data_IF_830311477856
#
_entry.id   IF_830311477856
#
_cell.length_a   1.000
_cell.length_b   1.000
_cell.length_c   1.000
_cell.angle_alpha   90.00
_cell.angle_beta   90.00
_cell.angle_gamma   90.00
#
_symmetry.space_group_name_H-M   'P 1'
#
loop_
_entity.id
_entity.type
_entity.pdbx_description
1 polymer ?
#
# COMPACT_ATOMS: atom_id res chain seq x y z
N UNK A 1 4.39 8.95 28.69
CA UNK A 1 4.83 7.43 29.10
C UNK A 1 6.18 7.38 29.04
N UNK A 2 6.75 7.08 30.07
CA UNK A 2 8.06 6.75 30.22
C UNK A 2 8.99 6.24 29.31
N UNK A 3 10.12 6.48 28.28
CA UNK A 3 10.72 5.77 27.78
C UNK A 3 11.52 4.65 28.39
N UNK A 4 11.22 3.45 28.59
CA UNK A 4 11.91 2.56 28.79
C UNK A 4 13.22 2.80 28.28
N UNK A 5 14.41 3.27 28.30
CA UNK A 5 15.57 2.56 27.53
C UNK A 5 16.27 1.26 28.33
N UNK A 6 16.03 0.65 26.78
CA UNK A 6 17.30 -0.89 27.20
C UNK A 6 18.43 -0.46 27.88
N UNK A 7 19.12 -1.04 28.76
CA UNK A 7 20.49 -0.52 28.79
C UNK A 7 21.38 -1.16 27.74
N UNK A 8 22.44 -1.05 27.96
CA UNK A 8 23.42 -1.39 26.45
C UNK A 8 23.99 -2.87 27.49
N UNK A 9 24.34 -3.65 26.85
CA UNK A 9 24.79 -5.20 26.96
C UNK A 9 26.35 -5.13 27.58
N UNK A 10 25.97 -5.32 28.76
CA UNK A 10 27.79 -5.41 29.84
C UNK A 10 28.28 -6.61 29.64
N UNK A 11 27.99 -7.49 28.37
CA UNK A 11 29.06 -8.78 27.96
C UNK A 11 28.75 -8.93 26.56
N UNK A 12 30.10 -9.38 25.80
CA UNK A 12 30.04 -9.66 24.39
C UNK A 12 29.14 -11.03 24.11
N UNK A 13 28.53 -11.55 24.51
CA UNK A 13 28.08 -12.60 24.66
C UNK A 13 28.27 -13.66 23.32
N UNK A 14 29.70 -14.01 23.47
CA UNK A 14 30.78 -14.19 22.51
C UNK A 14 30.04 -16.12 22.30
N UNK A 15 28.80 -16.72 23.30
CA UNK A 15 28.52 -17.87 23.14
C UNK A 15 27.51 -17.93 21.81
N UNK A 16 27.06 -17.19 21.38
CA UNK A 16 26.14 -16.82 20.62
C UNK A 16 26.76 -16.83 18.85
N UNK A 17 26.39 -18.07 17.89
CA UNK A 17 26.87 -17.80 16.94
C UNK A 17 26.24 -17.04 15.94
N UNK A 18 24.99 -16.76 15.92
CA UNK A 18 24.27 -15.76 15.21
C UNK A 18 24.63 -14.11 15.50
N UNK A 19 25.30 -13.83 16.88
CA UNK A 19 26.14 -12.81 17.59
C UNK A 19 27.88 -12.34 16.72
N UNK A 20 27.95 -13.90 16.78
CA UNK A 20 29.51 -13.69 15.80
C UNK A 20 29.50 -13.61 14.21
N UNK A 21 27.99 -13.39 13.47
CA UNK A 21 28.31 -13.19 12.23
C UNK A 21 28.84 -11.98 12.04
N UNK A 22 29.25 -11.34 11.04
CA UNK A 22 29.30 -10.46 10.22
C UNK A 22 28.16 -9.47 10.06
N UNK A 23 28.23 -8.11 10.20
CA UNK A 23 27.15 -7.69 10.43
C UNK A 23 26.00 -7.76 9.39
N UNK A 24 26.61 -7.57 7.88
CA UNK A 24 26.31 -7.50 6.86
C UNK A 24 25.38 -9.09 6.70
N UNK A 25 25.83 -10.40 7.42
CA UNK A 25 25.11 -11.22 7.32
C UNK A 25 24.00 -11.16 8.13
N UNK A 26 23.97 -10.63 9.29
CA UNK A 26 22.95 -10.54 10.15
C UNK A 26 21.88 -9.10 9.91
N UNK A 27 22.29 -8.51 9.42
CA UNK A 27 21.06 -7.47 8.81
C UNK A 27 20.57 -8.35 7.44
N UNK A 28 21.24 -9.19 6.80
CA UNK A 28 20.42 -9.74 5.77
C UNK A 28 19.38 -10.98 6.72
N UNK A 29 19.37 -11.60 7.84
CA UNK A 29 19.31 -12.31 8.38
C UNK A 29 17.85 -11.38 9.15
N UNK A 30 18.27 -10.63 9.62
CA UNK A 30 17.02 -10.02 10.44
C UNK A 30 16.10 -8.94 9.34
N UNK A 31 16.31 -8.73 8.16
CA UNK A 31 15.87 -8.27 7.16
C UNK A 31 14.34 -9.64 6.40
N UNK A 32 15.18 -10.60 6.31
CA UNK A 32 13.98 -12.05 6.05
C UNK A 32 13.33 -11.96 7.40
N UNK A 33 13.69 -11.85 8.64
CA UNK A 33 12.86 -12.15 9.71
C UNK A 33 11.93 -10.95 10.09
N UNK A 34 12.29 -9.89 9.80
CA UNK A 34 11.26 -8.60 10.08
C UNK A 34 10.16 -8.35 8.84
N UNK A 35 9.97 -9.33 7.83
CA UNK A 35 9.42 -8.97 6.95
C UNK A 35 7.85 -9.81 7.23
N UNK A 36 6.96 -9.27 7.43
CA UNK A 36 5.49 -10.30 7.76
C UNK A 36 4.88 -11.15 6.51
N UNK A 37 4.06 -11.87 6.44
CA UNK A 37 3.60 -12.28 5.19
C UNK A 37 2.51 -11.78 5.03
N UNK A 38 2.26 -10.27 5.29
CA UNK A 38 0.87 -9.85 5.16
C UNK A 38 1.14 -8.29 5.60
N UNK A 39 -0.07 -7.36 5.38
CA UNK A 39 -0.13 -5.65 6.15
C UNK A 39 -0.26 -6.04 7.76
N UNK A 40 0.80 -5.47 8.72
CA UNK A 40 0.40 -5.64 9.81
C UNK A 40 -0.79 -4.70 10.63
N UNK A 41 -2.04 -5.26 10.93
CA UNK A 41 -3.10 -4.54 11.07
C UNK A 41 -3.11 -3.98 12.52
N UNK A 42 -3.26 -2.46 12.55
CA UNK A 42 -3.93 -2.09 14.08
C UNK A 42 -2.61 -2.34 14.74
N UNK A 43 -1.51 -2.22 14.71
CA UNK A 43 -0.10 -2.00 15.55
C UNK A 43 -0.24 -1.14 16.55
N UNK A 44 -1.09 -1.42 17.44
CA UNK A 44 -1.25 -0.79 18.90
C UNK A 44 0.10 -0.69 19.81
N UNK A 45 0.53 0.41 20.31
CA UNK A 45 1.63 -0.03 21.37
C UNK A 45 0.58 -0.37 22.56
N UNK A 46 1.89 -2.07 23.25
CA UNK A 46 0.76 -2.19 24.61
C UNK A 46 -0.46 -3.28 24.41
N UNK A 47 -0.77 -3.29 23.18
CA UNK A 47 -1.93 -3.98 22.88
C UNK A 47 -1.68 -5.48 22.16
N UNK A 48 -1.61 -6.59 22.77
CA UNK A 48 -1.69 -7.83 22.17
C UNK A 48 -2.05 -8.12 21.06
N UNK A 49 -2.26 -8.68 20.05
CA UNK A 49 -2.95 -9.00 18.68
C UNK A 49 -4.50 -9.36 18.93
N UNK A 50 -5.32 -8.64 17.98
CA UNK A 50 -6.74 -8.32 17.83
C UNK A 50 -7.11 -10.32 18.23
N UNK A 51 -7.89 -10.46 19.17
CA UNK A 51 -8.58 -11.68 18.77
C UNK A 51 -8.81 -12.24 17.31
N UNK A 52 -8.82 -12.83 16.33
CA UNK A 52 -8.85 -13.16 15.20
C UNK A 52 -7.82 -12.78 14.10
N UNK A 53 -6.50 -12.19 14.73
CA UNK A 53 -5.30 -11.80 14.15
C UNK A 53 -4.32 -13.25 13.95
N UNK A 54 -4.35 -13.33 12.52
CA UNK A 54 -3.06 -15.08 12.38
C UNK A 54 -1.99 -14.70 12.56
N UNK A 55 -1.25 -15.25 13.87
CA UNK A 55 -0.07 -15.16 14.23
C UNK A 55 0.89 -14.76 13.30
N UNK A 56 1.13 -14.10 12.96
CA UNK A 56 2.34 -13.15 12.01
C UNK A 56 3.73 -13.44 12.05
N UNK A 57 4.28 -14.37 11.24
CA UNK A 57 5.69 -15.16 12.00
C UNK A 57 6.52 -13.91 11.44
N UNK A 58 6.47 -12.60 12.40
CA UNK A 58 7.94 -11.85 12.68
C UNK A 58 8.34 -11.89 13.78
N UNK A 59 10.09 -12.39 13.42
CA UNK A 59 11.08 -12.36 14.20
C UNK A 59 11.68 -11.32 15.16
N UNK A 60 10.32 -10.30 15.48
CA UNK A 60 11.23 -9.32 16.21
C UNK A 60 11.16 -10.06 17.50
N UNK A 61 10.24 -10.84 18.41
CA UNK A 61 11.19 -11.83 19.71
C UNK A 61 13.07 -11.81 19.11
N UNK A 62 13.30 -11.62 17.77
CA UNK A 62 14.63 -11.94 18.21
C UNK A 62 15.54 -10.37 18.55
N UNK A 63 14.66 -9.38 18.56
CA UNK A 63 15.46 -8.48 19.07
C UNK A 63 14.99 -8.03 20.47
N UNK A 64 14.67 -8.95 21.11
CA UNK A 64 14.15 -9.49 22.65
C UNK A 64 15.38 -10.55 23.11
N UNK A 65 15.60 -11.17 22.62
CA UNK A 65 16.66 -12.72 23.04
C UNK A 65 18.03 -11.62 24.07
N UNK A 66 18.33 -10.45 23.28
CA UNK A 66 19.80 -9.85 24.29
C UNK A 66 19.47 -8.31 23.99
N UNK A 67 20.18 -7.57 24.41
CA UNK A 67 20.58 -6.24 25.08
C UNK A 67 21.03 -5.87 23.70
N UNK A 68 22.18 -7.16 23.09
CA UNK A 68 23.23 -6.79 22.06
C UNK A 68 22.59 -6.51 20.60
N UNK A 69 21.44 -7.52 21.05
CA UNK A 69 20.81 -8.26 19.38
C UNK A 69 19.98 -6.79 19.33
N UNK A 70 19.33 -6.13 20.37
CA UNK A 70 18.47 -4.90 20.53
C UNK A 70 18.59 -3.43 20.01
N UNK A 71 20.15 -3.82 20.03
CA UNK A 71 21.04 -2.23 20.15
C UNK A 71 21.80 -2.59 18.70
N UNK A 72 22.46 -3.59 18.01
CA UNK A 72 22.99 -4.15 16.97
C UNK A 72 22.27 -4.43 15.61
N UNK A 73 20.94 -3.89 16.20
CA UNK A 73 20.31 -4.39 14.88
C UNK A 73 19.49 -3.35 14.50
N UNK A 74 19.98 -2.99 12.92
CA UNK A 74 18.81 -2.11 12.10
C UNK A 74 17.00 -2.39 12.32
N UNK A 75 16.40 -1.49 12.40
CA UNK A 75 14.84 -1.68 12.68
C UNK A 75 14.35 -1.19 11.90
N UNK A 76 14.96 -0.54 10.92
CA UNK A 76 14.47 0.59 10.06
C UNK A 76 13.66 -0.79 8.77
N UNK A 77 14.31 -2.42 8.64
CA UNK A 77 13.77 -2.58 8.05
C UNK A 77 12.26 -3.23 8.33
N UNK A 78 11.73 -3.02 9.56
CA UNK A 78 10.62 -3.50 10.00
C UNK A 78 9.39 -2.18 9.71
N UNK A 79 9.90 -1.48 9.13
CA UNK A 79 9.42 -0.02 8.96
C UNK A 79 9.00 0.06 6.96
N UNK A 80 10.39 -0.69 6.76
CA UNK A 80 10.08 -0.19 4.91
C UNK A 80 9.88 -1.40 4.34
N UNK A 81 10.38 -2.52 4.88
CA UNK A 81 9.31 -3.98 4.10
C UNK A 81 8.10 -4.62 4.32
N UNK A 82 7.34 -3.86 5.08
CA UNK A 82 6.23 -4.33 5.48
C UNK A 82 4.99 -3.04 5.56
N UNK A 83 3.93 -3.66 4.86
CA UNK A 83 2.54 -2.97 4.91
C UNK A 83 1.42 -2.63 6.22
N UNK A 84 1.35 -1.15 6.58
CA UNK A 84 0.75 -1.33 7.81
C UNK A 84 -0.52 -1.10 7.30
N UNK A 85 -1.82 -1.96 8.12
CA UNK A 85 -2.90 -1.58 8.04
C UNK A 85 -3.47 -1.08 8.99
N UNK A 86 -5.07 -0.35 8.89
CA UNK A 86 -5.69 0.59 9.72
C UNK A 86 -6.78 0.71 9.34
N UNK A 87 -8.02 0.75 10.15
CA UNK A 87 -9.51 0.74 9.74
C UNK A 87 -9.75 2.57 10.34
N UNK A 88 -8.98 2.83 11.18
CA UNK A 88 -9.27 4.40 11.45
C UNK A 88 -8.15 5.38 11.23
N UNK A 89 -8.75 6.73 11.53
CA UNK A 89 -7.57 7.43 11.57
C UNK A 89 -6.50 7.58 12.61
N UNK A 90 -7.74 7.35 13.88
CA UNK A 90 -7.00 7.75 15.02
C UNK A 90 -5.89 6.67 15.18
N UNK A 91 -6.04 5.10 15.37
CA UNK A 91 -5.18 3.64 15.30
C UNK A 91 -3.79 4.23 14.80
N UNK A 92 -4.45 4.70 13.02
CA UNK A 92 -3.08 4.97 12.28
C UNK A 92 -2.18 6.63 12.92
N UNK A 93 -2.91 7.74 13.21
CA UNK A 93 -1.85 8.44 13.95
C UNK A 93 -1.40 8.77 15.25
N UNK A 94 -2.55 7.80 15.84
CA UNK A 94 -1.86 7.11 17.28
C UNK A 94 -0.57 6.34 17.33
N UNK A 95 -0.59 5.36 16.54
CA UNK A 95 0.45 4.68 15.86
C UNK A 95 1.64 5.03 15.57
N UNK A 96 2.03 6.05 14.65
CA UNK A 96 2.52 6.79 13.30
C UNK A 96 3.46 8.01 14.50
N UNK A 97 2.50 8.59 15.66
CA UNK A 97 3.00 9.13 16.63
C UNK A 97 3.26 8.76 17.64
N UNK A 98 3.24 7.80 18.28
CA UNK A 98 4.57 7.01 18.94
C UNK A 98 6.19 6.44 18.71
N UNK A 99 5.74 6.38 16.84
CA UNK A 99 7.35 6.02 16.30
C UNK A 99 8.45 7.59 16.75
N UNK A 100 9.58 7.16 17.14
CA UNK A 100 10.55 7.54 16.60
C UNK A 100 10.64 8.41 15.39
N UNK A 101 11.13 9.60 14.64
CA UNK A 101 11.30 10.15 13.82
C UNK A 101 11.75 9.62 12.48
N UNK A 102 12.76 8.66 12.71
CA UNK A 102 13.77 7.85 11.99
C UNK A 102 13.05 7.07 11.47
N UNK A 103 11.85 6.09 12.72
CA UNK A 103 11.35 5.10 12.10
C UNK A 103 9.48 5.37 11.38
N UNK A 104 9.18 6.38 11.93
CA UNK A 104 7.89 7.02 11.20
C UNK A 104 8.78 7.36 9.69
N UNK A 105 9.19 8.11 9.73
CA UNK A 105 10.15 9.03 8.05
C UNK A 105 10.31 6.97 7.48
N UNK A 106 10.69 5.64 7.76
CA UNK A 106 11.46 4.63 7.58
C UNK A 106 10.32 3.82 7.00
N UNK A 107 8.41 4.33 7.13
CA UNK A 107 7.11 3.25 6.80
C UNK A 107 7.18 4.13 4.87
N UNK A 108 7.14 2.84 4.41
CA UNK A 108 7.09 3.01 3.20
C UNK A 108 5.41 2.37 2.57
N UNK A 109 4.77 2.36 3.51
CA UNK A 109 3.88 0.98 2.35
C UNK A 109 2.53 1.18 3.36
N UNK A 110 1.12 1.90 3.38
CA UNK A 110 0.25 1.98 4.45
C UNK A 110 -1.19 1.47 3.88
N UNK A 111 -1.78 1.10 4.40
CA UNK A 111 -3.19 0.39 3.90
C UNK A 111 -3.92 0.93 4.55
N UNK A 112 -5.54 1.51 4.40
CA UNK A 112 -6.70 1.93 4.56
C UNK A 112 -7.89 1.12 4.58
N UNK A 113 -8.30 0.15 5.33
CA UNK A 113 -9.03 -1.10 5.37
C UNK A 113 -10.32 -0.37 5.59
N UNK A 114 -11.15 0.02 4.95
CA UNK A 114 -12.53 0.82 4.83
C UNK A 114 -13.74 -0.61 4.92
N UNK A 115 -13.63 -1.68 5.74
CA UNK A 115 -14.60 -1.95 6.24
C UNK A 115 -15.66 -1.72 7.52
N UNK A 116 -14.74 -0.43 7.96
CA UNK A 116 -15.95 0.26 9.17
C UNK A 116 -16.61 1.58 8.85
N UNK A 117 -16.72 1.75 7.43
CA UNK A 117 -17.00 3.20 6.90
C UNK A 117 -18.54 2.51 6.75
N UNK A 118 -19.66 3.34 7.25
CA UNK A 118 -20.75 3.13 7.54
C UNK A 118 -21.25 4.62 7.12
N UNK A 119 -22.95 5.00 6.28
CA UNK A 119 -23.75 5.74 6.22
C UNK A 119 -24.37 6.62 7.18
N UNK A 120 -24.68 5.76 7.82
CA UNK A 120 -25.29 6.42 9.28
C UNK A 120 -23.68 6.93 10.64
N UNK A 121 -22.53 6.90 9.96
CA UNK A 121 -21.71 6.91 11.09
C UNK A 121 -20.70 7.93 9.68
N UNK A 122 -20.76 8.81 9.25
CA UNK A 122 -19.97 9.47 8.33
C UNK A 122 -18.55 10.21 8.75
N UNK A 123 -18.73 10.19 9.99
CA UNK A 123 -17.38 10.81 10.72
C UNK A 123 -16.13 10.03 10.39
N UNK A 124 -15.75 8.93 10.29
CA UNK A 124 -14.96 8.03 10.19
C UNK A 124 -14.23 8.48 7.88
N UNK A 125 -15.70 8.19 7.75
CA UNK A 125 -15.21 8.83 6.10
C UNK A 125 -14.71 10.21 5.74
N UNK A 126 -15.04 11.02 6.68
CA UNK A 126 -15.16 12.14 6.95
C UNK A 126 -13.52 12.61 7.46
N UNK A 127 -13.43 11.96 8.67
CA UNK A 127 -11.83 12.12 8.99
C UNK A 127 -10.72 11.48 8.21
N UNK A 128 -10.77 10.52 7.38
CA UNK A 128 -9.69 9.73 6.09
C UNK A 128 -9.74 11.00 5.39
N UNK A 129 -10.77 11.57 4.71
CA UNK A 129 -10.82 12.42 3.80
C UNK A 129 -9.63 13.62 4.11
N UNK A 130 -9.79 14.25 5.79
CA UNK A 130 -9.39 15.13 6.33
C UNK A 130 -8.10 14.37 6.12
N UNK A 131 -7.68 13.44 6.44
CA UNK A 131 -6.34 13.28 6.98
C UNK A 131 -5.39 12.83 5.84
N UNK A 132 -5.90 12.41 4.88
CA UNK A 132 -5.97 12.35 3.35
C UNK A 132 -5.51 13.59 2.70
N UNK A 133 -6.05 14.50 3.12
CA UNK A 133 -5.82 15.73 2.54
C UNK A 133 -3.95 16.46 2.47
N UNK A 134 -3.09 16.55 1.57
CA UNK A 134 -2.31 17.16 1.75
C UNK A 134 -2.62 18.50 1.74
N UNK A 135 -2.41 19.63 2.82
CA UNK A 135 -2.69 20.77 2.57
C UNK A 135 -2.99 21.20 4.06
N UNK A 136 -2.90 22.56 4.54
CA UNK A 136 -3.20 23.02 5.17
C UNK A 136 -4.53 23.65 4.94
N UNK A 137 -5.52 22.77 5.67
CA UNK A 137 -6.64 22.87 5.66
C UNK A 137 -6.85 23.22 7.40
N UNK A 138 -7.76 23.69 7.71
CA UNK A 138 -8.04 24.59 9.65
C UNK A 138 -7.98 23.67 10.45
N UNK A 139 -7.98 22.37 10.12
CA UNK A 139 -8.30 21.20 11.16
C UNK A 139 -6.79 20.57 11.45
N UNK A 140 -5.81 20.96 10.56
CA UNK A 140 -4.03 20.56 10.82
C UNK A 140 -4.11 20.19 12.24
N UNK A 141 -4.30 21.79 12.88
CA UNK A 141 -3.65 21.66 14.48
C UNK A 141 -4.51 20.44 15.33
N UNK A 142 -5.42 19.93 14.82
CA UNK A 142 -5.93 18.68 15.75
C UNK A 142 -6.27 17.22 15.45
N UNK A 143 -6.03 16.95 14.33
CA UNK A 143 -5.73 15.52 13.75
C UNK A 143 -4.26 15.02 13.01
N UNK A 144 -3.69 16.38 12.33
CA UNK A 144 -2.56 16.11 11.80
C UNK A 144 -2.88 15.49 10.64
N UNK A 145 -1.75 14.91 9.41
CA UNK A 145 -1.52 14.39 8.33
C UNK A 145 -1.12 13.30 8.00
N UNK A 146 -1.44 12.64 6.41
CA UNK A 146 -0.51 11.32 6.70
C UNK A 146 0.83 11.36 6.29
N UNK A 147 0.76 12.60 5.37
CA UNK A 147 2.23 12.97 4.81
C UNK A 147 3.05 14.01 5.78
N UNK A 148 2.40 14.50 7.12
CA UNK A 148 3.01 14.99 7.96
C UNK A 148 3.94 13.51 9.09
N UNK A 149 2.77 12.70 9.43
CA UNK A 149 3.10 11.63 10.20
C UNK A 149 3.49 10.47 9.48
N UNK A 150 3.48 10.21 8.23
CA UNK A 150 4.52 9.33 7.38
C UNK A 150 4.98 9.96 6.18
N UNK A 151 6.56 11.03 6.47
CA UNK A 151 6.98 11.31 5.42
C UNK A 151 7.72 10.93 4.52
N UNK A 152 8.42 9.25 4.69
CA UNK A 152 8.53 8.37 3.75
C UNK A 152 7.57 7.79 3.15
N UNK A 153 6.04 7.99 2.50
CA UNK A 153 5.23 7.24 2.71
C UNK A 153 5.67 6.84 0.73
N UNK A 154 5.90 5.74 0.15
CA UNK A 154 5.55 5.64 -0.93
C UNK A 154 4.77 4.96 -1.66
N UNK A 155 3.84 4.59 -0.98
CA UNK A 155 2.65 3.25 -1.25
C UNK A 155 1.40 3.49 -0.49
N UNK A 156 0.13 3.89 -0.87
CA UNK A 156 -0.93 3.97 -0.51
C UNK A 156 -1.58 3.10 -0.97
N UNK A 157 -2.34 2.28 -0.18
CA UNK A 157 -3.29 0.75 -0.06
C UNK A 157 -5.02 1.39 0.04
N UNK A 158 -5.87 1.32 -0.87
CA UNK A 158 -7.30 1.35 -0.20
C UNK A 158 -8.18 0.08 -0.46
N UNK A 159 -7.92 -0.54 0.38
CA UNK A 159 -8.57 -1.76 1.03
C UNK A 159 -10.24 -1.88 0.81
N UNK A 160 -10.89 -2.37 -0.51
CA UNK A 160 -12.75 -2.24 -0.23
C UNK A 160 -12.60 -3.76 -0.77
N UNK A 161 -12.05 -4.52 -0.27
CA UNK A 161 -12.29 -5.89 -0.39
C UNK A 161 -14.04 -6.62 0.15
N UNK A 162 -13.82 -5.94 1.51
CA UNK A 162 -15.12 -6.22 2.39
C UNK A 162 -16.73 -6.05 1.89
N UNK A 163 -16.43 -4.83 0.63
CA UNK A 163 -17.47 -4.83 -0.17
C UNK A 163 -18.35 -6.25 -0.49
N UNK A 164 -19.38 -7.13 -0.33
CA UNK A 164 -20.78 -5.54 0.32
C UNK A 164 -21.30 -5.69 1.21
N UNK A 165 -20.41 -5.95 2.17
CA UNK A 165 -19.99 -5.80 3.87
C UNK A 165 -20.38 -4.34 4.46
N UNK A 166 -19.72 -3.56 3.55
CA UNK A 166 -19.48 -2.33 3.71
C UNK A 166 -20.98 -1.66 3.72
N UNK A 167 -21.47 -0.80 5.03
CA UNK A 167 -22.59 -0.44 5.46
C UNK A 167 -23.06 1.19 4.66
N UNK A 168 -22.68 1.40 3.53
CA UNK A 168 -22.59 2.48 2.99
C UNK A 168 -23.54 2.03 1.59
N UNK A 169 -24.44 3.01 0.96
CA UNK A 169 -24.59 3.12 -0.49
C UNK A 169 -23.53 2.92 -1.65
N UNK A 170 -24.01 2.40 -2.60
CA UNK A 170 -23.25 2.19 -4.04
C UNK A 170 -21.82 3.72 -4.05
N UNK A 171 -23.01 4.72 -4.50
CA UNK A 171 -22.63 5.76 -4.87
C UNK A 171 -21.77 6.37 -3.85
N UNK A 172 -22.40 6.47 -2.56
CA UNK A 172 -21.30 7.04 -1.61
C UNK A 172 -20.57 6.47 -1.36
N UNK A 173 -19.97 5.07 -1.51
CA UNK A 173 -19.00 4.26 -1.60
C UNK A 173 -18.02 4.44 -2.13
N UNK A 174 -18.47 4.66 -3.42
CA UNK A 174 -17.61 5.42 -5.10
C UNK A 174 -16.86 6.70 -5.20
N UNK A 175 -17.81 7.70 -4.41
CA UNK A 175 -17.33 8.69 -4.13
C UNK A 175 -16.51 9.03 -3.43
N UNK A 176 -16.75 7.79 -1.89
CA UNK A 176 -15.33 7.88 -0.92
C UNK A 176 -14.22 7.82 -1.32
N UNK A 177 -14.54 6.62 -2.30
CA UNK A 177 -13.05 6.02 -3.05
C UNK A 177 -12.64 7.03 -4.12
N UNK A 178 -13.18 8.14 -4.73
CA UNK A 178 -12.65 9.15 -5.72
C UNK A 178 -11.66 10.44 -4.90
N UNK A 179 -12.85 10.62 -3.79
CA UNK A 179 -12.52 11.70 -2.92
C UNK A 179 -11.24 11.28 -1.99
N UNK A 180 -11.01 9.99 -1.76
CA UNK A 180 -10.18 9.64 -0.73
C UNK A 180 -8.59 10.15 -2.21
N UNK A 181 -9.18 9.60 -3.11
CA UNK A 181 -7.41 9.78 -4.51
C UNK A 181 -7.06 11.30 -4.67
N UNK A 182 -8.12 12.43 -4.29
CA UNK A 182 -8.25 13.47 -4.80
C UNK A 182 -7.28 14.62 -4.41
N UNK A 183 -6.56 14.50 -3.39
CA UNK A 183 -5.62 15.15 -2.70
C UNK A 183 -4.62 14.29 -1.89
N UNK A 184 -4.10 13.48 -3.08
CA UNK A 184 -2.72 12.82 -2.59
C UNK A 184 -1.83 12.85 -3.81
N UNK A 185 -0.70 13.45 -3.38
CA UNK A 185 0.05 13.40 -4.86
C UNK A 185 1.28 12.37 -4.47
N UNK A 186 2.53 13.00 -5.37
CA UNK A 186 4.06 12.42 -4.96
C UNK A 186 4.32 11.15 -4.39
N UNK A 187 3.37 10.12 -5.06
CA UNK A 187 3.65 8.65 -4.44
C UNK A 187 4.27 7.93 -5.31
N UNK A 188 4.96 6.96 -5.03
CA UNK A 188 5.90 5.94 -6.30
C UNK A 188 4.53 4.90 -6.53
N UNK A 189 3.48 4.61 -5.99
CA UNK A 189 2.35 3.52 -6.20
C UNK A 189 1.28 4.18 -5.10
N UNK A 190 -0.33 3.40 -5.71
CA UNK A 190 -1.57 3.52 -5.15
C UNK A 190 -1.84 2.23 -5.87
N UNK A 191 -2.75 1.36 -4.39
CA UNK A 191 -3.27 0.20 -4.92
C UNK A 191 -4.55 0.69 -4.68
N UNK A 192 -5.64 -0.22 -5.20
CA UNK A 192 -6.91 0.10 -4.48
C UNK A 192 -8.01 -1.70 -4.97
N UNK A 193 -7.30 -2.62 -3.83
CA UNK A 193 -8.29 -3.81 -3.84
C UNK A 193 -9.58 -3.87 -3.46
N UNK A 194 -10.35 -4.71 -4.35
CA UNK A 194 -11.94 -4.91 -4.46
C UNK A 194 -12.16 -6.61 -4.58
N UNK A 195 -13.07 -6.94 -3.93
CA UNK A 195 -13.76 -8.21 -4.18
C UNK A 195 -14.05 -8.11 -5.49
N UNK A 196 -13.25 -9.93 -6.00
CA UNK A 196 -13.49 -9.79 -7.39
C UNK A 196 -13.74 -11.48 -7.15
N UNK A 197 -15.01 -12.08 -6.46
CA UNK A 197 -15.02 -13.18 -6.18
C UNK A 197 -16.30 -13.83 -7.25
N UNK A 198 -16.18 -15.33 -7.94
CA UNK A 198 -16.90 -16.06 -8.75
C UNK A 198 -16.55 -15.49 -10.27
N UNK A 199 -17.04 -16.23 -11.05
CA UNK A 199 -16.48 -16.41 -12.49
C UNK A 199 -17.06 -15.47 -13.41
N UNK A 200 -18.29 -14.61 -13.08
CA UNK A 200 -18.91 -13.18 -13.67
C UNK A 200 -17.81 -12.24 -13.18
N UNK A 201 -17.35 -12.05 -12.02
CA UNK A 201 -16.21 -11.49 -11.83
C UNK A 201 -14.75 -11.38 -13.05
N UNK A 202 -14.45 -12.94 -13.09
CA UNK A 202 -13.50 -12.72 -13.90
C UNK A 202 -13.41 -11.93 -15.19
N UNK A 203 -15.00 -12.32 -16.06
CA UNK A 203 -15.07 -11.54 -16.90
C UNK A 203 -15.30 -9.73 -16.94
N UNK A 204 -15.40 -9.44 -15.73
CA UNK A 204 -14.92 -8.00 -15.65
C UNK A 204 -13.85 -6.99 -15.86
N UNK A 205 -13.83 -5.91 -16.39
CA UNK A 205 -13.07 -5.33 -16.54
C UNK A 205 -11.81 -4.88 -15.32
N UNK A 206 -10.78 -4.97 -15.33
CA UNK A 206 -9.93 -4.61 -13.75
C UNK A 206 -10.20 -3.56 -13.50
N UNK A 207 -10.61 -2.53 -13.81
CA UNK A 207 -10.69 -1.16 -13.51
C UNK A 207 -12.59 -0.95 -13.49
N UNK A 208 -13.40 -1.48 -13.33
CA UNK A 208 -14.82 -1.57 -14.00
C UNK A 208 -15.42 -1.03 -11.97
N UNK A 209 -16.35 -0.43 -11.54
CA UNK A 209 -16.59 -0.07 -10.56
C UNK A 209 -17.13 -1.15 -9.71
N UNK A 210 -17.55 -2.06 -10.46
CA UNK A 210 -18.49 -3.43 -9.48
C UNK A 210 -17.32 -4.36 -9.08
N UNK A 211 -15.84 -4.20 -8.89
CA UNK A 211 -14.71 -4.69 -8.12
C UNK A 211 -15.07 -4.10 -6.57
N UNK A 212 -15.67 -2.91 -6.78
CA UNK A 212 -15.20 -2.07 -5.53
C UNK A 212 -16.35 -1.43 -4.39
N UNK A 213 -17.41 -1.98 -5.43
CA UNK A 213 -18.83 -0.72 -4.92
C UNK A 213 -19.96 -1.68 -5.49
N UNK A 214 -19.89 -2.91 -6.54
CA UNK A 214 -20.55 -3.91 -6.97
C UNK A 214 -21.73 -3.42 -7.79
N UNK A 215 -21.57 -2.47 -8.60
CA UNK A 215 -22.56 -1.91 -9.73
C UNK A 215 -21.93 -0.79 -10.91
N UNK A 216 -22.36 -0.97 -11.97
CA UNK A 216 -21.56 0.02 -13.11
C UNK A 216 -22.23 1.06 -13.04
N UNK A 217 -23.45 1.47 -12.03
CA UNK A 217 -24.40 2.70 -12.55
C UNK A 217 -24.25 3.20 -10.95
N UNK A 218 -22.52 3.80 -10.65
CA UNK A 218 -22.09 5.08 -9.94
C UNK A 218 -21.66 6.05 -10.16
N UNK A 219 -21.52 6.48 -11.39
CA UNK A 219 -21.25 7.72 -11.63
C UNK A 219 -20.10 7.55 -13.08
N UNK A 220 -19.07 8.94 -12.40
CA UNK A 220 -18.11 8.79 -13.86
C UNK A 220 -17.51 7.65 -13.17
N UNK A 221 -16.11 6.96 -15.03
CA UNK A 221 -15.16 6.27 -14.34
C UNK A 221 -14.09 6.99 -14.95
N UNK A 222 -13.49 7.51 -13.93
CA UNK A 222 -12.24 8.33 -13.28
C UNK A 222 -11.22 7.72 -12.61
N UNK A 223 -11.37 6.35 -12.25
CA UNK A 223 -10.83 5.95 -11.01
C UNK A 223 -9.12 5.71 -11.37
N UNK A 224 -8.89 5.10 -12.51
CA UNK A 224 -7.29 5.07 -12.99
C UNK A 224 -7.09 6.47 -12.95
N UNK A 225 -7.62 7.60 -14.01
CA UNK A 225 -6.94 9.17 -13.94
C UNK A 225 -6.62 9.81 -12.71
N UNK A 226 -7.77 9.73 -11.80
CA UNK A 226 -7.16 9.64 -10.26
C UNK A 226 -6.30 9.34 -9.60
N UNK A 227 -6.06 7.59 -9.12
CA UNK A 227 -5.35 6.96 -9.02
C UNK A 227 -3.72 7.37 -9.96
N UNK A 228 -3.79 7.26 -11.35
CA UNK A 228 -2.80 7.67 -12.10
C UNK A 228 -2.18 9.11 -11.76
N UNK A 229 -2.79 10.87 -11.00
CA UNK A 229 -2.70 11.80 -10.61
C UNK A 229 -1.92 11.24 -9.31
N UNK A 230 -2.21 10.23 -8.28
CA UNK A 230 -1.60 10.31 -7.43
C UNK A 230 -0.26 10.22 -7.15
N UNK A 231 0.80 9.42 -8.48
CA UNK A 231 2.14 8.97 -9.16
C UNK A 231 2.83 9.73 -8.87
N UNK A 232 3.71 10.84 -8.30
CA UNK A 232 4.38 11.76 -9.23
C UNK A 232 5.32 12.02 -9.96
N UNK A 233 5.58 10.07 -10.75
CA UNK A 233 6.17 9.94 -11.83
C UNK A 233 5.88 10.39 -12.54
N UNK A 234 6.66 10.97 -14.20
CA UNK A 234 6.49 11.28 -15.26
C UNK A 234 4.97 10.65 -16.06
N UNK A 235 4.39 10.81 -17.15
CA UNK A 235 3.24 9.80 -17.66
C UNK A 235 3.64 8.72 -18.34
N UNK A 236 4.85 8.84 -18.60
CA UNK A 236 5.38 7.94 -19.85
C UNK A 236 6.35 6.98 -18.92
N UNK A 237 6.74 7.29 -17.84
CA UNK A 237 7.47 6.47 -16.04
C UNK A 237 6.56 6.22 -15.04
N UNK A 238 5.20 5.84 -15.72
CA UNK A 238 4.06 4.92 -15.22
C UNK A 238 3.43 3.83 -15.64
N UNK A 239 3.03 2.68 -14.91
CA UNK A 239 1.66 1.85 -15.80
C UNK A 239 0.60 1.35 -14.92
N UNK A 240 -0.38 1.20 -15.45
CA UNK A 240 -1.14 0.44 -14.65
C UNK A 240 -1.36 -1.28 -14.93
N UNK A 241 -1.43 -1.31 -13.18
CA UNK A 241 -1.33 -3.09 -13.54
C UNK A 241 -2.52 -3.45 -12.89
N UNK A 242 -2.67 -4.39 -13.31
CA UNK A 242 -4.22 -5.50 -12.30
C UNK A 242 -3.61 -6.62 -11.97
N UNK A 243 -3.98 -7.15 -10.63
CA UNK A 243 -3.42 -8.83 -10.18
C UNK A 243 -5.17 -9.35 -9.98
N UNK A 244 -5.49 -10.61 -9.99
CA UNK A 244 -6.60 -11.45 -9.46
C UNK A 244 -6.39 -12.57 -9.05
N UNK A 245 -5.96 -12.44 -7.48
CA UNK A 245 -5.68 -13.74 -6.42
C UNK A 245 -6.66 -14.11 -5.76
N UNK A 246 -6.88 -15.20 -5.39
CA UNK A 246 -7.85 -15.53 -4.13
C UNK A 246 -9.02 -14.28 -4.02
N UNK A 247 -9.98 -14.29 -4.86
CA UNK A 247 -11.45 -13.62 -4.87
C UNK A 247 -10.96 -12.55 -4.89
N UNK A 248 -10.30 -11.65 -4.82
CA UNK A 248 -9.55 -10.41 -4.79
C UNK A 248 -8.99 -9.80 -6.13
N UNK A 249 -9.57 -8.34 -6.42
CA UNK A 249 -8.96 -7.56 -7.91
C UNK A 249 -7.89 -6.20 -6.76
N UNK A 250 -6.97 -6.64 -7.15
CA UNK A 250 -6.20 -5.06 -7.14
C UNK A 250 -5.62 -4.80 -8.41
N UNK A 251 -6.15 -3.12 -8.17
CA UNK A 251 -5.58 -2.31 -9.15
C UNK A 251 -4.74 -1.35 -8.60
N UNK A 252 -4.09 -0.92 -9.80
CA UNK A 252 -2.39 -0.59 -9.31
C UNK A 252 -1.68 0.61 -10.57
N UNK A 253 -1.59 2.06 -9.47
CA UNK A 253 -0.52 2.50 -10.68
C UNK A 253 0.52 3.09 -9.88
N UNK A 254 1.28 2.81 -10.79
CA UNK A 254 3.25 2.45 -10.27
C UNK A 254 3.93 3.06 -11.01
N UNK A 255 5.03 3.68 -10.25
CA UNK A 255 6.55 4.29 -11.68
C UNK A 255 7.21 3.53 -12.11
N UNK A 256 7.54 3.36 -13.02
CA UNK A 256 8.31 1.79 -13.24
C UNK A 256 9.60 1.68 -12.81
N UNK A 257 10.47 2.83 -12.09
CA UNK A 257 11.62 2.63 -11.71
C UNK A 257 10.94 2.05 -9.98
N UNK A 258 9.80 2.39 -9.55
CA UNK A 258 9.95 1.37 -8.36
C UNK A 258 9.44 0.11 -8.54
N UNK A 259 8.81 -0.25 -9.56
CA UNK A 259 8.15 -1.30 -10.01
C UNK A 259 9.62 -2.46 -10.31
N UNK A 260 10.21 -2.00 -11.08
CA UNK A 260 11.72 -2.44 -11.25
C UNK A 260 12.57 -2.85 -10.13
N UNK A 261 12.67 -2.02 -9.18
CA UNK A 261 13.30 -2.31 -8.15
C UNK A 261 12.74 -2.62 -6.78
N UNK A 262 11.69 -2.91 -6.81
CA UNK A 262 10.77 -3.31 -5.49
C UNK A 262 10.17 -4.30 -5.41
N UNK A 263 9.28 -4.36 -6.74
CA UNK A 263 8.09 -5.28 -7.02
C UNK A 263 8.11 -6.64 -7.85
N UNK A 264 8.77 -6.05 -8.92
CA UNK A 264 8.85 -6.87 -10.11
C UNK A 264 9.86 -6.74 -11.25
N UNK A 265 11.19 -7.14 -10.78
CA UNK A 265 12.27 -6.33 -11.41
C UNK A 265 12.44 -7.04 -12.47
N UNK A 266 11.90 -8.29 -12.98
CA UNK A 266 11.41 -8.80 -14.68
C UNK A 266 10.34 -8.58 -15.39
N UNK A 267 10.05 -7.61 -15.17
CA UNK A 267 8.62 -6.70 -15.55
C UNK A 267 9.32 -5.89 -17.09
N UNK A 268 8.44 -6.77 -18.49
CA UNK A 268 9.40 -6.29 -19.73
C UNK A 268 8.31 -5.80 -20.82
N UNK A 269 7.51 -5.00 -20.03
CA UNK A 269 6.28 -4.28 -20.70
C UNK A 269 5.06 -4.36 -20.46
N UNK A 270 4.40 -3.73 -21.20
CA UNK A 270 2.62 -3.87 -21.24
C UNK A 270 1.74 -4.91 -21.53
N UNK A 271 1.12 -5.86 -21.18
CA UNK A 271 0.41 -6.50 -21.56
C UNK A 271 -0.45 -6.45 -22.73
N UNK A 272 -0.12 -7.13 -24.24
CA UNK A 272 -0.84 -6.37 -25.34
C UNK A 272 -2.04 -7.75 -25.67
N UNK A 273 -3.57 -7.03 -24.95
CA UNK A 273 -4.92 -7.08 -25.47
C UNK A 273 -4.77 -7.39 -26.94
N UNK A 274 -4.93 -8.38 -28.02
CA UNK A 274 -5.24 -8.22 -29.22
C UNK A 274 -6.65 -7.56 -29.83
N UNK A 275 -7.31 -7.82 -29.07
CA UNK A 275 -8.84 -6.78 -29.90
C UNK A 275 -9.24 -6.32 -28.24
N UNK A 276 -10.23 -5.03 -28.50
CA UNK A 276 -11.22 -5.28 -27.30
C UNK A 276 -12.04 -6.07 -26.78
N UNK A 277 -12.56 -7.21 -28.05
CA UNK A 277 -13.34 -8.37 -27.51
C UNK A 277 -12.82 -9.28 -26.76
N UNK A 278 -11.11 -9.31 -26.91
CA UNK A 278 -10.58 -10.36 -25.74
C UNK A 278 -10.83 -10.04 -24.33
N UNK A 279 -11.11 -11.63 -23.68
CA UNK A 279 -10.82 -11.46 -22.51
C UNK A 279 -9.99 -10.55 -21.35
N UNK A 280 -9.95 -10.05 -20.26
CA UNK A 280 -9.20 -9.44 -19.82
C UNK A 280 -8.04 -10.91 -18.99
N UNK A 281 -6.94 -10.94 -19.18
CA UNK A 281 -5.84 -11.46 -18.26
C UNK A 281 -6.13 -11.48 -16.81
N UNK A 282 -6.14 -12.52 -15.94
CA UNK A 282 -5.93 -12.31 -14.39
C UNK A 282 -5.19 -11.33 -14.41
N UNK A 283 -3.93 -11.53 -14.78
CA UNK A 283 -2.89 -10.40 -14.23
C UNK A 283 -2.63 -9.47 -15.73
N UNK A 284 -1.97 -8.07 -15.61
CA UNK A 284 -1.40 -7.52 -16.79
C UNK A 284 -1.32 -6.49 -16.17
N UNK A 285 -0.77 -5.67 -17.47
CA UNK A 285 -0.57 -3.89 -17.07
C UNK A 285 -0.55 -3.46 -18.37
N UNK A 286 -1.10 -2.24 -18.63
CA UNK A 286 -1.13 -1.13 -19.43
C UNK A 286 -0.74 0.37 -19.29
N UNK A 287 -0.73 1.03 -20.12
CA UNK A 287 0.02 2.29 -20.29
C UNK A 287 -1.75 3.18 -19.81
N UNK A 288 -1.44 4.60 -19.88
CA UNK A 288 -2.47 5.46 -19.42
C UNK A 288 -3.15 5.37 -20.48
N UNK A 289 -2.40 5.60 -21.72
CA UNK A 289 -3.04 5.49 -23.04
C UNK A 289 -3.99 3.91 -23.40
N UNK A 290 -3.29 2.98 -23.15
CA UNK A 290 -3.91 2.00 -23.11
C UNK A 290 -5.05 1.57 -22.69
N UNK A 291 -5.48 1.99 -21.70
CA UNK A 291 -6.44 2.13 -20.52
C UNK A 291 -7.33 3.29 -21.85
N UNK A 292 -7.12 4.38 -21.83
CA UNK A 292 -8.16 5.37 -22.44
C UNK A 292 -8.60 4.96 -23.59
N UNK A 293 -7.81 3.87 -24.42
CA UNK A 293 -8.25 3.17 -25.66
C UNK A 293 -8.86 1.74 -25.64
N UNK A 294 -8.89 1.53 -24.04
CA UNK A 294 -9.49 0.00 -23.86
C UNK A 294 -10.45 -0.33 -24.77
N UNK A 295 -11.24 0.27 -25.59
CA UNK A 295 -12.90 -0.23 -26.33
C UNK A 295 -12.30 -0.20 -27.67
N UNK A 296 -11.21 0.14 -27.42
CA UNK A 296 -11.03 0.04 -29.29
C UNK A 296 -9.91 -0.56 -29.88
N UNK A 297 -9.87 -1.49 -30.88
CA UNK A 297 -9.05 -1.92 -31.11
C UNK A 297 -7.24 -0.93 -31.67
N UNK A 298 -7.52 0.04 -31.01
CA UNK A 298 -6.33 1.25 -31.40
C UNK A 298 -4.65 0.63 -30.88
N UNK A 299 -3.91 0.23 -31.48
CA UNK A 299 -2.43 0.17 -31.08
C UNK A 299 -2.02 1.09 -30.49
N UNK A 300 -1.47 1.28 -29.63
CA UNK A 300 -0.66 2.12 -29.13
C UNK A 300 0.02 2.92 -30.24
N UNK A 301 0.51 4.23 -29.86
CA UNK A 301 1.22 5.17 -30.71
C UNK A 301 2.49 4.61 -30.51
N UNK A 302 3.53 4.06 -31.50
CA UNK A 302 4.84 3.61 -30.89
C UNK A 302 5.71 4.58 -30.40
N UNK A 303 5.30 4.31 -29.61
CA UNK A 303 6.53 4.84 -28.51
C UNK A 303 8.04 4.21 -28.89
N UNK A 304 8.86 5.11 -29.92
CA UNK A 304 10.51 4.84 -30.14
C UNK A 304 11.19 4.07 -29.04
N UNK A 305 11.07 3.03 -28.80
CA UNK A 305 12.39 2.54 -28.14
C UNK A 305 12.38 3.13 -26.92
N UNK A 306 11.92 2.11 -25.99
CA UNK A 306 12.37 1.84 -24.38
C UNK A 306 14.05 1.70 -24.67
N UNK A 307 14.64 2.22 -25.04
CA UNK A 307 16.57 1.77 -25.15
C UNK A 307 16.66 1.69 -23.51
N UNK A 308 16.52 0.68 -22.44
CA UNK A 308 17.29 0.59 -21.39
C UNK A 308 18.72 0.96 -21.23
N UNK A 309 19.48 1.60 -22.07
CA UNK A 309 21.16 1.60 -22.14
C UNK A 309 21.31 3.28 -21.76
N UNK A 310 20.32 4.52 -21.57
CA UNK A 310 20.64 5.21 -20.77
C UNK A 310 20.82 5.51 -19.41
N UNK A 311 21.65 5.12 -18.81
CA UNK A 311 22.16 5.35 -17.58
C UNK A 311 23.46 5.09 -17.11
N UNK A 312 24.28 5.52 -17.56
CA UNK A 312 25.60 5.67 -16.99
C UNK A 312 25.76 7.14 -16.42
#
# INVERSE_FOLDING_TARGET
MSSSVIAYPANLQTQSRLVQLPQEIKDFIFDLCFTADGAIVEPMPGNGPSKGDVPRRMGVNLLQTCRRLYHETDRRSLFTQNTFRFSTVDCMSTYLGSLSPVHSASIREVEIDTQRLHSSHPGLAREWLQYLSWGNAQWDKSLGSLHADAPGLKCLRLNFESWPRIAMKRVELWNQLRNMLAKIEGLERVVVSGSSRGAAMAKRAPFSPVHYVGGDDVGVDDLVPRMWSTVGAADQSKIVRWTRQDGKLELEVVSISYLLKNIDPYWYGPSVRRSHTDPWPENGSCTLFGYENRDSDVTEPTTKGFNPSAAE
#
